data_IF_785097950535
#
_entry.id   IF_785097950535
#
_cell.length_a   1.000
_cell.length_b   1.000
_cell.length_c   1.000
_cell.angle_alpha   90.00
_cell.angle_beta   90.00
_cell.angle_gamma   90.00
#
_symmetry.space_group_name_H-M   'P 1'
#
loop_
_entity.id
_entity.type
_entity.pdbx_description
1 polymer ?
#
# COMPACT_ATOMS: atom_id res chain seq x y z
N UNK A 1 43.92 -59.42 -26.48
CA UNK A 1 43.57 -58.44 -25.65
C UNK A 1 42.68 -58.25 -25.34
N UNK A 2 42.40 -58.24 -24.37
CA UNK A 2 40.69 -57.76 -23.81
C UNK A 2 41.03 -56.22 -23.08
N UNK A 3 40.40 -55.30 -23.43
CA UNK A 3 40.16 -53.76 -23.19
C UNK A 3 39.32 -53.59 -22.09
N UNK A 4 39.58 -53.12 -20.88
CA UNK A 4 38.99 -52.64 -19.41
C UNK A 4 38.00 -51.61 -20.14
N UNK A 5 36.82 -52.28 -19.42
CA UNK A 5 35.22 -50.70 -19.64
C UNK A 5 35.81 -50.05 -18.46
N UNK A 6 35.90 -48.72 -18.57
CA UNK A 6 35.97 -47.56 -17.76
C UNK A 6 34.34 -47.24 -17.12
N UNK A 7 34.19 -47.17 -15.74
CA UNK A 7 32.68 -46.69 -15.36
C UNK A 7 32.74 -45.83 -14.42
N UNK A 8 32.26 -45.04 -15.67
CA UNK A 8 32.20 -43.38 -14.71
C UNK A 8 30.70 -43.17 -14.06
N UNK A 9 31.43 -43.19 -12.79
CA UNK A 9 30.64 -42.83 -11.52
C UNK A 9 29.61 -41.16 -11.31
N UNK A 10 29.20 -40.84 -11.90
CA UNK A 10 28.02 -39.75 -12.08
C UNK A 10 27.68 -39.57 -10.46
N UNK A 11 28.42 -38.63 -9.44
CA UNK A 11 27.82 -38.56 -8.15
C UNK A 11 26.52 -37.62 -8.28
N UNK A 12 25.45 -37.65 -7.84
CA UNK A 12 24.45 -36.45 -8.14
C UNK A 12 24.97 -36.09 -6.84
N UNK A 13 25.49 -34.74 -6.92
CA UNK A 13 25.22 -33.91 -5.53
C UNK A 13 23.65 -33.63 -5.89
N UNK A 14 22.90 -34.05 -5.14
CA UNK A 14 21.79 -33.45 -4.55
C UNK A 14 21.66 -31.80 -3.36
N UNK A 15 21.77 -30.71 -4.46
CA UNK A 15 21.70 -30.18 -3.29
C UNK A 15 20.82 -29.37 -2.71
N UNK A 16 20.45 -29.81 -1.13
CA UNK A 16 19.27 -29.65 -0.56
C UNK A 16 19.11 -27.91 -0.57
N UNK A 17 18.18 -27.94 -1.02
CA UNK A 17 17.64 -26.18 -0.98
C UNK A 17 17.39 -25.79 0.58
N UNK A 18 17.92 -25.71 1.01
CA UNK A 18 17.50 -24.79 2.62
C UNK A 18 16.31 -24.21 2.23
N UNK A 19 15.07 -24.58 2.58
CA UNK A 19 13.97 -23.87 3.21
C UNK A 19 14.12 -22.88 3.47
N UNK A 20 14.07 -21.33 3.24
CA UNK A 20 14.06 -20.40 3.83
C UNK A 20 12.83 -20.07 4.74
N UNK A 21 12.65 -20.82 5.33
CA UNK A 21 11.20 -20.47 6.65
C UNK A 21 11.25 -19.04 6.75
N UNK A 22 10.22 -18.27 5.90
CA UNK A 22 9.78 -17.01 6.40
C UNK A 22 9.10 -16.84 8.04
N UNK A 23 8.95 -15.86 7.99
CA UNK A 23 8.65 -15.43 9.19
C UNK A 23 7.05 -15.46 8.84
N UNK A 24 5.91 -15.40 10.04
CA UNK A 24 4.49 -15.84 9.82
C UNK A 24 4.20 -15.24 11.09
N UNK A 25 2.56 -14.19 10.73
CA UNK A 25 1.87 -13.78 11.79
C UNK A 25 1.08 -14.92 12.52
N UNK A 26 1.47 -15.51 13.80
CA UNK A 26 0.58 -16.41 14.44
C UNK A 26 -0.85 -15.97 14.42
N UNK A 27 -2.10 -16.55 14.05
CA UNK A 27 -3.33 -16.40 14.13
C UNK A 27 -3.88 -16.39 15.75
N UNK A 28 -3.19 -16.90 16.55
CA UNK A 28 -3.41 -16.98 18.08
C UNK A 28 -3.49 -15.74 18.37
N UNK A 29 -2.35 -14.66 17.65
CA UNK A 29 -1.60 -13.72 18.80
C UNK A 29 -2.45 -12.37 17.76
N UNK A 30 -3.01 -11.22 18.70
CA UNK A 30 -3.76 -10.29 18.01
C UNK A 30 -2.45 -9.33 17.19
N UNK A 31 -2.86 -9.22 15.96
CA UNK A 31 -2.22 -7.94 15.49
C UNK A 31 -1.86 -6.59 15.99
N UNK A 32 -0.89 -5.99 16.35
CA UNK A 32 -0.61 -4.99 17.20
C UNK A 32 0.34 -4.05 16.39
N UNK A 33 1.23 -4.18 15.78
CA UNK A 33 2.09 -3.33 14.89
C UNK A 33 2.18 -3.21 13.74
N UNK A 34 1.50 -2.57 12.92
CA UNK A 34 1.64 -2.68 11.24
C UNK A 34 2.03 -1.47 10.84
N UNK A 35 3.78 -1.83 10.09
CA UNK A 35 4.70 -0.76 9.37
C UNK A 35 3.91 -0.96 7.84
N UNK A 36 4.36 0.54 7.16
CA UNK A 36 4.13 0.19 6.06
C UNK A 36 4.36 1.89 5.37
N UNK A 37 4.81 1.09 3.96
CA UNK A 37 4.96 2.63 3.11
C UNK A 37 5.65 2.36 1.69
N UNK A 38 5.67 3.24 1.02
CA UNK A 38 5.47 3.23 -0.65
C UNK A 38 6.87 4.22 -1.25
N UNK A 39 6.90 3.61 -2.32
CA UNK A 39 8.42 5.14 -3.09
C UNK A 39 9.62 4.40 -2.78
N UNK A 40 9.93 3.32 -3.06
CA UNK A 40 11.06 2.64 -2.68
C UNK A 40 12.02 2.70 -3.85
N UNK A 41 13.05 3.53 -4.31
CA UNK A 41 13.65 3.33 -5.28
C UNK A 41 15.25 2.68 -5.13
N UNK A 42 14.58 1.61 -5.38
CA UNK A 42 15.83 0.53 -6.10
C UNK A 42 16.68 0.50 -6.06
N UNK A 43 17.71 1.39 -6.91
CA UNK A 43 19.20 1.74 -7.32
C UNK A 43 19.75 2.92 -6.29
N UNK A 44 18.94 3.46 -4.96
CA UNK A 44 19.12 4.77 -4.13
C UNK A 44 19.49 3.60 -2.92
N UNK A 45 20.19 4.31 -1.85
CA UNK A 45 20.49 3.85 -0.27
C UNK A 45 19.56 3.79 0.49
N UNK A 46 19.10 3.21 1.13
CA UNK A 46 17.57 2.56 1.69
C UNK A 46 17.93 2.63 3.45
N UNK A 47 18.55 3.59 4.18
CA UNK A 47 18.75 3.31 5.36
C UNK A 47 17.39 3.89 6.14
N UNK A 48 16.31 3.63 6.05
CA UNK A 48 15.05 3.47 6.59
C UNK A 48 14.71 2.40 6.80
N UNK A 49 15.20 1.42 6.27
CA UNK A 49 14.84 -0.08 6.52
C UNK A 49 15.22 -0.71 8.43
N UNK A 50 16.73 0.03 8.36
CA UNK A 50 16.87 -0.77 10.15
C UNK A 50 16.04 0.58 10.67
N UNK A 51 15.47 1.37 10.80
CA UNK A 51 14.53 1.77 11.69
C UNK A 51 13.20 1.64 12.00
N UNK A 52 12.73 1.41 10.85
CA UNK A 52 11.41 0.09 10.35
C UNK A 52 11.93 -0.82 11.27
N UNK A 53 13.02 -1.89 11.17
CA UNK A 53 13.25 -3.20 11.96
C UNK A 53 12.90 -2.76 13.38
N UNK A 54 13.73 -1.73 14.09
CA UNK A 54 13.88 -1.03 15.25
C UNK A 54 12.54 -0.89 16.25
N UNK A 55 11.49 -0.37 15.24
CA UNK A 55 10.00 -0.99 15.61
C UNK A 55 9.45 -1.73 15.98
N UNK A 56 10.00 -2.75 15.91
CA UNK A 56 9.36 -4.35 15.91
C UNK A 56 8.24 -4.50 15.28
N UNK A 57 8.00 -4.48 14.16
CA UNK A 57 6.66 -4.46 13.58
C UNK A 57 6.33 -6.17 13.43
N UNK A 58 5.16 -6.26 13.20
CA UNK A 58 4.65 -7.85 13.28
C UNK A 58 4.09 -8.32 11.90
N UNK A 59 4.01 -7.13 10.69
CA UNK A 59 3.71 -7.08 10.15
C UNK A 59 4.14 -5.95 8.93
N UNK A 60 4.94 -5.81 7.79
CA UNK A 60 5.20 -4.63 7.00
C UNK A 60 4.57 -4.87 5.92
N UNK A 61 3.94 -3.62 5.23
CA UNK A 61 2.74 -3.11 3.89
C UNK A 61 3.80 -2.44 3.18
N UNK A 62 3.93 -3.27 2.18
CA UNK A 62 4.60 -2.42 0.61
C UNK A 62 3.25 -2.38 -0.42
N UNK A 63 3.11 -0.76 -0.12
CA UNK A 63 1.98 -0.23 -0.93
C UNK A 63 1.94 0.74 -2.44
N UNK A 64 2.58 0.07 -2.77
CA UNK A 64 3.08 0.25 -4.18
C UNK A 64 4.21 1.52 -4.38
N UNK A 65 4.94 1.31 -5.16
CA UNK A 65 6.29 1.61 -5.98
C UNK A 65 7.34 1.39 -5.18
N UNK A 66 7.07 -0.62 -5.15
CA UNK A 66 8.21 -0.89 -4.72
C UNK A 66 9.45 -0.97 -5.49
N UNK A 67 9.36 -0.81 -6.69
CA UNK A 67 10.11 -0.08 -7.79
C UNK A 67 9.81 0.55 -8.39
N UNK A 68 10.82 1.54 -9.04
CA UNK A 68 10.43 2.35 -10.65
C UNK A 68 11.24 1.73 -11.59
N UNK A 69 10.09 0.69 -11.77
CA UNK A 69 10.34 -0.11 -13.45
C UNK A 69 10.38 0.55 -14.68
N UNK A 70 8.92 1.42 -14.82
CA UNK A 70 8.64 2.28 -16.09
C UNK A 70 9.17 1.52 -17.49
N UNK A 71 8.84 0.12 -17.26
CA UNK A 71 9.55 -0.40 -18.35
C UNK A 71 8.21 -1.77 -19.24
N UNK A 72 7.97 -1.66 -20.17
CA UNK A 72 7.54 -2.84 -20.95
C UNK A 72 8.61 -3.88 -21.35
N UNK A 73 9.76 -4.00 -20.96
CA UNK A 73 10.58 -4.77 -20.46
C UNK A 73 10.46 -6.10 -19.51
N UNK A 74 9.97 -6.75 -19.60
CA UNK A 74 9.98 -7.97 -18.33
C UNK A 74 11.15 -8.26 -17.39
N UNK A 75 11.79 -8.60 -18.75
CA UNK A 75 13.79 -8.48 -17.97
C UNK A 75 13.69 -7.88 -17.36
N UNK A 76 14.13 -6.57 -17.70
CA UNK A 76 14.37 -5.19 -17.03
C UNK A 76 13.58 -5.16 -15.93
N UNK A 77 12.30 -4.99 -15.58
CA UNK A 77 11.19 -5.42 -14.57
C UNK A 77 11.93 -6.13 -13.66
N UNK A 78 12.08 -7.43 -13.90
CA UNK A 78 12.29 -8.19 -13.41
C UNK A 78 13.90 -8.29 -12.32
N UNK A 79 15.05 -7.41 -13.27
CA UNK A 79 16.31 -7.16 -12.84
C UNK A 79 15.89 -6.24 -11.68
N UNK A 80 14.75 -5.31 -11.72
CA UNK A 80 14.56 -3.49 -10.72
C UNK A 80 14.42 -4.61 -9.38
N UNK A 81 13.16 -5.52 -9.67
CA UNK A 81 12.50 -6.45 -8.49
C UNK A 81 13.89 -6.82 -7.81
N UNK A 82 15.24 -7.62 -8.46
CA UNK A 82 15.80 -8.03 -7.87
C UNK A 82 16.95 -7.30 -7.09
N UNK A 83 16.78 -5.64 -7.67
CA UNK A 83 18.31 -4.87 -6.96
C UNK A 83 17.18 -4.75 -5.55
N UNK A 84 15.88 -4.32 -5.64
CA UNK A 84 15.35 -4.38 -4.51
C UNK A 84 15.80 -5.51 -3.16
N UNK A 85 15.47 -6.32 -3.99
CA UNK A 85 15.44 -7.86 -3.19
C UNK A 85 16.80 -7.99 -2.65
N UNK A 86 18.18 -7.34 -3.29
CA UNK A 86 19.53 -7.25 -2.73
C UNK A 86 19.49 -5.94 -1.76
N UNK A 87 19.48 -4.99 -1.70
CA UNK A 87 18.89 -4.65 -0.57
C UNK A 87 19.12 -4.90 0.95
N UNK A 88 20.55 -5.06 1.35
CA UNK A 88 20.68 -5.02 2.99
C UNK A 88 19.57 -5.18 4.11
N UNK A 89 19.20 -4.00 3.91
CA UNK A 89 17.96 -3.52 5.06
C UNK A 89 16.34 -4.27 4.09
N UNK A 90 16.45 -4.46 3.17
CA UNK A 90 15.16 -4.84 3.20
C UNK A 90 15.19 -6.59 3.07
N UNK A 91 16.27 -6.51 3.17
CA UNK A 91 16.29 -8.27 3.33
C UNK A 91 16.55 -8.55 4.92
N UNK A 92 17.02 -7.92 5.74
CA UNK A 92 17.04 -8.04 7.20
C UNK A 92 15.26 -7.54 7.75
N UNK A 93 14.25 -6.74 7.06
CA UNK A 93 13.27 -6.54 7.16
C UNK A 93 12.22 -7.55 6.78
N UNK A 94 12.46 -8.64 5.74
CA UNK A 94 12.12 -9.64 5.34
C UNK A 94 12.32 -10.83 6.22
N UNK A 95 13.38 -10.84 6.77
CA UNK A 95 13.67 -11.94 7.71
C UNK A 95 13.28 -11.78 9.02
N UNK A 96 12.61 -10.55 9.46
CA UNK A 96 12.20 -10.13 10.73
C UNK A 96 10.39 -10.14 11.37
N UNK A 97 10.28 -9.68 10.10
CA UNK A 97 8.70 -9.81 9.51
C UNK A 97 8.12 -10.45 7.94
N UNK A 98 6.64 -10.74 7.97
CA UNK A 98 5.87 -11.33 7.21
C UNK A 98 6.06 -9.65 6.19
N UNK A 99 6.05 -9.98 5.16
CA UNK A 99 6.23 -8.65 4.09
C UNK A 99 4.44 -9.06 3.16
N UNK A 100 3.41 -7.87 3.38
CA UNK A 100 2.51 -8.17 2.17
C UNK A 100 2.34 -6.96 1.18
N UNK A 101 2.27 -7.09 0.22
CA UNK A 101 1.91 -5.83 -0.88
C UNK A 101 1.23 -5.84 -1.94
N UNK A 102 0.73 -4.51 -2.60
CA UNK A 102 0.30 -4.58 -3.46
C UNK A 102 1.07 -3.53 -4.70
N UNK A 103 0.62 -3.15 -5.67
CA UNK A 103 1.55 -2.48 -6.63
C UNK A 103 1.22 -1.01 -6.60
N UNK A 104 2.21 -0.11 -7.24
CA UNK A 104 1.75 1.26 -7.55
C UNK A 104 2.15 0.98 -9.39
N UNK A 105 2.21 2.66 -9.80
CA UNK A 105 2.25 2.49 -11.53
C UNK A 105 3.36 2.38 -11.92
N UNK A 106 4.27 2.27 -11.02
CA UNK A 106 6.10 2.46 -11.37
C UNK A 106 6.17 0.82 -11.14
N UNK A 107 5.85 -0.17 -10.54
CA UNK A 107 5.62 -1.38 -10.64
C UNK A 107 4.99 -2.15 -11.01
N UNK A 108 3.82 -1.48 -10.95
CA UNK A 108 2.45 -1.72 -12.41
C UNK A 108 3.44 -1.68 -14.11
N UNK A 109 3.80 -0.53 -14.21
CA UNK A 109 4.96 -0.55 -15.28
C UNK A 109 5.19 0.48 -16.18
N UNK A 110 4.48 1.67 -15.68
CA UNK A 110 4.58 2.87 -16.42
C UNK A 110 3.69 3.74 -15.81
N UNK A 111 4.85 5.28 -15.51
CA UNK A 111 3.83 6.36 -14.51
C UNK A 111 2.65 6.79 -14.92
N UNK A 112 1.82 6.47 -13.71
CA UNK A 112 0.27 6.97 -14.13
C UNK A 112 -0.64 6.36 -14.93
N UNK A 113 -0.14 5.14 -15.28
CA UNK A 113 -0.92 3.63 -16.00
C UNK A 113 -2.41 2.55 -15.52
N UNK A 114 -2.87 2.65 -16.11
CA UNK A 114 -4.15 2.02 -15.39
C UNK A 114 -4.16 0.86 -16.72
N UNK A 115 -5.51 0.68 -17.19
CA UNK A 115 -5.74 -0.50 -18.23
C UNK A 115 -5.52 -0.21 -19.53
N UNK A 116 -4.77 0.83 -19.76
CA UNK A 116 -3.99 0.97 -20.97
C UNK A 116 -2.60 0.38 -20.77
N UNK A 117 -1.98 0.15 -19.76
CA UNK A 117 -0.93 -0.74 -20.01
C UNK A 117 -0.70 -2.11 -20.29
N UNK A 118 0.37 -2.51 -21.49
CA UNK A 118 0.00 -3.96 -22.38
C UNK A 118 0.35 -4.69 -21.79
N UNK A 119 1.51 -4.27 -20.91
CA UNK A 119 2.13 -5.89 -20.10
C UNK A 119 1.78 -6.20 -18.68
N UNK A 120 0.25 -5.50 -18.50
CA UNK A 120 -0.04 -6.03 -16.82
C UNK A 120 0.10 -7.29 -16.39
N UNK A 121 -0.60 -8.47 -17.39
CA UNK A 121 -0.49 -9.44 -17.31
C UNK A 121 0.82 -9.77 -16.49
N UNK A 122 2.10 -9.83 -17.13
CA UNK A 122 3.66 -10.26 -17.07
C UNK A 122 3.62 -9.52 -15.91
N UNK A 123 3.80 -8.30 -16.23
CA UNK A 123 4.02 -7.65 -14.76
C UNK A 123 3.54 -8.24 -13.32
N UNK A 124 2.09 -8.71 -13.29
CA UNK A 124 1.15 -9.52 -12.46
C UNK A 124 2.33 -10.56 -12.03
N UNK A 125 2.71 -11.12 -12.92
CA UNK A 125 3.68 -12.58 -12.63
C UNK A 125 4.94 -12.22 -11.96
N UNK A 126 5.42 -11.02 -12.34
CA UNK A 126 6.95 -10.55 -11.82
C UNK A 126 6.65 -10.61 -10.22
N UNK A 127 5.66 -9.60 -10.05
CA UNK A 127 4.91 -8.99 -8.98
C UNK A 127 4.98 -10.48 -8.28
N UNK A 128 4.04 -11.12 -8.49
CA UNK A 128 3.80 -12.49 -7.21
C UNK A 128 5.24 -13.29 -7.42
N UNK A 129 5.77 -13.02 -8.37
CA UNK A 129 7.07 -14.01 -8.24
C UNK A 129 7.81 -13.25 -7.17
N UNK A 130 8.13 -12.20 -7.29
CA UNK A 130 9.11 -11.44 -6.10
C UNK A 130 8.19 -11.25 -4.61
N UNK A 131 7.27 -11.41 -4.26
CA UNK A 131 6.69 -11.47 -3.34
C UNK A 131 6.26 -12.85 -2.87
N UNK A 132 7.12 -13.85 -3.43
CA UNK A 132 6.77 -15.20 -3.29
C UNK A 132 5.86 -15.70 -3.41
N UNK A 133 4.52 -15.26 -3.87
CA UNK A 133 3.25 -15.83 -3.83
C UNK A 133 3.65 -17.48 -4.69
N UNK A 134 2.37 -18.52 -4.20
CA UNK A 134 2.64 -19.68 -4.51
C UNK A 134 2.24 -20.12 -5.70
N UNK A 135 2.68 -20.64 -6.54
CA UNK A 135 2.54 -21.12 -8.21
C UNK A 135 1.23 -21.72 -8.39
N UNK A 136 0.74 -22.17 -7.44
CA UNK A 136 -0.74 -22.73 -7.61
C UNK A 136 -2.07 -22.15 -6.71
N UNK A 137 -1.24 -20.49 -6.16
CA UNK A 137 -2.36 -19.33 -5.90
C UNK A 137 -3.40 -19.06 -6.78
N UNK A 138 -4.68 -18.67 -6.18
CA UNK A 138 -5.47 -18.68 -7.05
C UNK A 138 -5.48 -17.13 -7.73
N UNK A 139 -4.30 -16.32 -6.78
CA UNK A 139 -3.86 -14.97 -7.64
C UNK A 139 -3.01 -14.68 -8.85
N UNK A 140 -2.76 -16.18 -9.14
CA UNK A 140 -2.00 -16.10 -10.54
C UNK A 140 -2.67 -16.50 -11.68
N UNK A 141 -3.96 -16.00 -11.26
CA UNK A 141 -5.01 -17.05 -12.57
C UNK A 141 -6.20 -15.65 -12.52
N UNK A 142 -6.18 -15.36 -11.81
CA UNK A 142 -7.28 -13.97 -11.11
C UNK A 142 -6.97 -12.66 -12.26
N UNK A 143 -7.04 -11.50 -12.25
CA UNK A 143 -6.73 -10.36 -12.97
C UNK A 143 -6.56 -9.63 -11.69
N UNK A 144 -5.51 -8.55 -11.82
CA UNK A 144 -5.12 -7.77 -10.45
C UNK A 144 -3.86 -8.44 -9.37
N UNK A 145 -3.59 -7.63 -8.58
CA UNK A 145 -2.90 -8.58 -7.38
C UNK A 145 -3.86 -8.14 -5.98
N UNK A 146 -4.74 -7.56 -6.12
CA UNK A 146 -5.82 -7.25 -4.72
C UNK A 146 -5.47 -8.70 -3.85
N UNK A 147 -5.27 -8.23 -2.32
CA UNK A 147 -5.42 -9.98 -1.61
C UNK A 147 -5.77 -8.99 0.31
N UNK A 148 -6.97 -10.02 0.44
CA UNK A 148 -7.01 -9.70 1.84
C UNK A 148 -6.35 -10.79 3.21
N UNK A 149 -6.20 -10.44 4.23
CA UNK A 149 -5.95 -11.50 4.90
C UNK A 149 -5.87 -10.96 6.25
N UNK A 150 -6.80 -11.80 7.27
CA UNK A 150 -7.37 -11.57 8.52
C UNK A 150 -5.96 -12.27 9.71
N UNK A 151 -5.96 -11.31 10.65
CA UNK A 151 -4.75 -11.95 11.85
C UNK A 151 -5.81 -11.84 12.94
N UNK A 152 -4.93 -13.04 14.25
CA UNK A 152 -5.70 -12.35 15.11
C UNK A 152 -6.94 -13.62 15.56
N UNK A 153 -7.06 -13.42 16.75
CA UNK A 153 -8.49 -14.46 17.66
C UNK A 153 -9.56 -13.38 17.24
N UNK A 154 -11.07 -13.95 17.63
CA UNK A 154 -12.16 -13.36 17.55
C UNK A 154 -12.19 -12.42 18.68
N UNK A 155 -12.69 -11.08 18.20
CA UNK A 155 -12.86 -9.85 19.22
C UNK A 155 -11.25 -8.89 18.99
N UNK A 156 -10.58 -9.79 18.14
CA UNK A 156 -9.46 -8.91 18.18
C UNK A 156 -8.73 -9.31 16.45
N UNK A 157 -9.83 -9.66 15.48
CA UNK A 157 -9.31 -9.13 14.25
C UNK A 157 -8.65 -7.95 13.98
N UNK A 158 -7.90 -8.15 12.69
CA UNK A 158 -6.96 -7.37 12.19
C UNK A 158 -7.49 -7.63 10.57
N UNK A 159 -8.00 -7.21 9.96
CA UNK A 159 -8.08 -7.48 8.28
C UNK A 159 -7.30 -6.56 7.52
N UNK A 160 -6.41 -6.81 6.48
CA UNK A 160 -5.66 -6.21 6.13
C UNK A 160 -5.91 -6.53 4.51
N UNK A 161 -6.61 -5.15 3.70
CA UNK A 161 -7.08 -5.19 2.56
C UNK A 161 -6.39 -4.66 1.54
N UNK A 162 -5.25 -5.32 0.45
CA UNK A 162 -4.68 -4.29 -0.02
C UNK A 162 -5.33 -4.19 -1.95
N UNK A 163 -5.66 -3.31 -2.04
CA UNK A 163 -6.42 -3.41 -3.30
C UNK A 163 -5.44 -2.85 -4.27
N UNK A 164 -5.84 -3.40 -5.98
CA UNK A 164 -5.42 -3.09 -6.60
C UNK A 164 -5.73 -1.39 -7.59
N UNK A 165 -5.06 -0.71 -7.24
CA UNK A 165 -5.58 0.32 -7.93
C UNK A 165 -4.94 0.72 -9.39
N UNK A 166 -4.60 -0.55 -10.24
CA UNK A 166 -3.81 0.07 -11.62
C UNK A 166 -4.65 -0.96 -12.87
N UNK A 167 -4.85 -2.21 -12.39
CA UNK A 167 -5.14 -3.32 -13.40
C UNK A 167 -6.65 -2.93 -14.51
N UNK A 168 -7.10 -2.50 -13.49
CA UNK A 168 -8.56 -2.14 -13.87
C UNK A 168 -8.67 -0.88 -14.02
N UNK A 169 -8.15 0.30 -13.70
CA UNK A 169 -7.91 1.61 -13.62
C UNK A 169 -8.28 2.20 -15.10
N UNK A 170 -9.50 3.07 -15.20
CA UNK A 170 -9.97 3.78 -16.24
C UNK A 170 -8.81 4.85 -17.13
N UNK A 171 -8.31 5.34 -18.15
CA UNK A 171 -7.24 6.40 -18.06
C UNK A 171 -7.65 7.89 -17.34
N UNK A 172 -6.86 8.30 -17.18
CA UNK A 172 -6.91 9.54 -16.16
C UNK A 172 -7.47 10.59 -17.21
N UNK A 173 -8.38 11.61 -16.39
CA UNK A 173 -8.63 12.75 -17.36
C UNK A 173 -8.08 13.89 -17.03
N UNK A 174 -6.95 14.39 -18.49
CA UNK A 174 -6.04 15.57 -17.98
C UNK A 174 -6.99 17.13 -18.04
N UNK A 175 -6.17 18.03 -17.70
CA UNK A 175 -6.93 19.21 -17.82
C UNK A 175 -7.24 20.02 -16.33
N UNK A 176 -6.17 19.42 -15.33
CA UNK A 176 -6.60 20.43 -13.87
C UNK A 176 -6.63 22.04 -14.21
N UNK A 177 -7.47 22.29 -13.50
CA UNK A 177 -7.35 23.73 -13.31
C UNK A 177 -7.74 24.04 -11.68
N UNK A 178 -6.76 24.84 -10.90
CA UNK A 178 -6.42 25.36 -9.65
C UNK A 178 -7.95 26.22 -9.39
N UNK A 179 -8.14 25.64 -7.95
CA UNK A 179 -9.21 26.72 -7.52
C UNK A 179 -8.42 27.83 -7.16
N UNK A 180 -9.45 28.60 -6.71
CA UNK A 180 -8.67 30.35 -5.83
C UNK A 180 -7.53 29.95 -4.80
N UNK A 181 -8.39 28.49 -4.47
CA UNK A 181 -7.66 28.42 -2.83
C UNK A 181 -6.27 27.40 -3.19
N UNK A 182 -5.99 27.10 -4.48
CA UNK A 182 -5.12 26.13 -5.08
C UNK A 182 -3.92 27.15 -5.98
N UNK A 183 -4.60 28.75 -6.15
CA UNK A 183 -3.81 29.17 -7.51
C UNK A 183 -2.53 29.59 -7.39
N UNK A 184 -1.63 28.98 -8.12
CA UNK A 184 -0.17 28.63 -8.28
C UNK A 184 0.52 27.44 -8.06
N UNK A 185 -0.64 25.97 -7.83
CA UNK A 185 -0.30 24.78 -7.92
C UNK A 185 -0.48 24.44 -9.23
N UNK A 186 0.67 23.38 -9.93
CA UNK A 186 0.54 22.95 -11.12
C UNK A 186 -0.14 21.27 -10.95
N UNK A 187 -0.86 21.03 -11.57
CA UNK A 187 -1.59 19.24 -11.51
C UNK A 187 -1.83 19.23 -13.38
N UNK A 188 -2.04 17.94 -13.21
CA UNK A 188 -2.29 17.17 -14.58
C UNK A 188 -3.72 16.75 -14.61
N UNK A 189 -4.59 16.02 -13.54
CA UNK A 189 -5.58 15.12 -13.78
C UNK A 189 -6.74 16.20 -13.17
N UNK A 190 -7.83 16.23 -13.29
CA UNK A 190 -9.22 16.59 -12.87
C UNK A 190 -9.79 15.22 -12.54
N UNK A 191 -11.07 16.34 -12.22
CA UNK A 191 -12.09 14.74 -11.47
C UNK A 191 -12.79 14.18 -13.41
N UNK A 192 -13.05 13.33 -13.31
CA UNK A 192 -13.99 12.60 -14.35
C UNK A 192 -15.74 12.99 -14.46
N UNK A 193 -16.13 13.39 -15.47
CA UNK A 193 -17.91 13.35 -15.44
C UNK A 193 -18.55 12.34 -15.86
N UNK A 194 -17.25 11.03 -16.51
CA UNK A 194 -17.66 10.17 -16.95
C UNK A 194 -18.57 8.92 -15.71
N UNK A 195 -19.07 8.43 -15.57
CA UNK A 195 -19.80 7.60 -14.33
C UNK A 195 -19.31 6.08 -15.13
N UNK A 196 -19.24 5.51 -16.65
CA UNK A 196 -18.61 4.54 -16.75
C UNK A 196 -17.09 4.22 -16.70
N UNK A 197 -16.18 5.30 -16.20
CA UNK A 197 -14.87 4.64 -15.48
C UNK A 197 -14.89 4.63 -14.27
N UNK A 198 -13.47 3.63 -13.86
CA UNK A 198 -13.74 2.44 -12.52
C UNK A 198 -12.51 3.09 -12.60
N UNK A 199 -12.39 2.80 -10.97
CA UNK A 199 -11.25 3.01 -10.15
C UNK A 199 -10.71 0.76 -10.18
N UNK A 200 -11.55 0.22 -9.75
CA UNK A 200 -11.13 -0.69 -9.26
C UNK A 200 -12.04 -2.13 -10.44
N UNK A 201 -12.69 -1.38 -11.07
CA UNK A 201 -13.34 -2.56 -11.85
C UNK A 201 -14.28 -3.69 -10.83
N UNK A 202 -15.48 -4.05 -12.04
CA UNK A 202 -16.78 -4.50 -11.64
C UNK A 202 -16.36 -6.51 -10.31
N UNK A 203 -15.18 -6.51 -11.11
CA UNK A 203 -14.49 -8.21 -10.51
C UNK A 203 -14.08 -7.64 -8.79
N UNK A 204 -13.16 -6.54 -8.97
CA UNK A 204 -12.48 -6.21 -7.66
C UNK A 204 -14.01 -5.58 -6.56
N UNK A 205 -14.88 -4.69 -7.44
CA UNK A 205 -15.53 -4.49 -6.84
C UNK A 205 -16.53 -5.20 -5.59
N UNK A 206 -17.08 -6.41 -6.47
CA UNK A 206 -17.65 -7.74 -6.06
C UNK A 206 -17.05 -8.09 -4.76
N UNK A 207 -15.57 -8.38 -5.08
CA UNK A 207 -14.65 -9.15 -3.96
C UNK A 207 -14.62 -8.29 -3.18
N UNK A 208 -13.95 -6.64 -2.88
CA UNK A 208 -14.39 -6.09 -1.80
C UNK A 208 -15.12 -6.05 -1.16
N UNK A 209 -16.32 -5.99 -1.59
CA UNK A 209 -17.53 -6.21 -1.12
C UNK A 209 -18.00 -7.45 -0.21
N UNK A 210 -18.03 -8.64 -0.09
CA UNK A 210 -17.41 -9.67 -0.05
C UNK A 210 -16.62 -9.46 1.29
N UNK A 211 -15.22 -9.65 0.97
CA UNK A 211 -14.32 -9.05 2.10
C UNK A 211 -14.57 -7.95 3.09
N UNK A 212 -15.33 -7.02 3.02
CA UNK A 212 -15.86 -5.65 4.11
C UNK A 212 -17.07 -6.61 5.40
N UNK A 213 -17.44 -7.87 4.31
CA UNK A 213 -18.60 -8.49 5.22
C UNK A 213 -17.81 -9.94 6.29
N UNK A 214 -16.76 -10.06 5.75
CA UNK A 214 -15.94 -10.64 6.77
C UNK A 214 -15.49 -10.18 8.60
N UNK A 215 -16.05 -10.89 9.04
CA UNK A 215 -15.85 -10.63 10.74
C UNK A 215 -14.33 -10.36 10.57
N UNK A 216 -14.18 -8.30 11.52
CA UNK A 216 -13.19 -8.32 11.87
C UNK A 216 -13.34 -6.87 13.05
N UNK A 217 -12.49 -6.57 13.59
CA UNK A 217 -12.77 -5.83 14.41
C UNK A 217 -11.99 -4.29 14.11
N UNK A 218 -10.91 -4.12 13.35
CA UNK A 218 -10.32 -3.65 12.56
C UNK A 218 -9.88 -3.56 11.36
N UNK A 219 -10.27 -2.76 10.10
CA UNK A 219 -9.58 -2.94 8.86
C UNK A 219 -8.73 -2.01 8.21
N UNK A 220 -7.46 -2.48 7.87
CA UNK A 220 -6.16 -1.48 7.30
C UNK A 220 -6.64 -1.98 5.67
N UNK A 221 -7.44 -0.83 5.33
CA UNK A 221 -7.07 -1.11 3.41
C UNK A 221 -5.78 0.03 3.01
N UNK A 222 -5.45 -0.58 2.23
CA UNK A 222 -4.20 0.06 1.57
C UNK A 222 -4.52 0.19 -0.01
N UNK A 223 -4.81 1.38 -0.37
CA UNK A 223 -4.94 2.01 -1.40
C UNK A 223 -3.01 2.53 -2.04
N UNK A 224 -2.74 2.20 -2.81
CA UNK A 224 -1.57 3.08 -3.77
C UNK A 224 -1.74 4.31 -3.86
N UNK A 225 -2.42 4.54 -4.16
CA UNK A 225 -2.96 6.51 -4.14
C UNK A 225 -4.31 7.03 -3.03
N UNK A 226 -3.88 8.05 -2.84
CA UNK A 226 -4.75 8.84 -2.03
C UNK A 226 -6.08 8.72 -2.47
N UNK A 227 -6.80 8.54 -1.33
CA UNK A 227 -8.23 7.72 -1.09
C UNK A 227 -9.23 9.64 -0.81
N UNK A 228 -9.27 10.02 -0.06
CA UNK A 228 -9.93 11.75 0.27
C UNK A 228 -9.51 12.69 -0.04
N UNK A 229 -8.40 13.03 -0.55
CA UNK A 229 -8.31 13.91 -0.87
C UNK A 229 -8.73 14.01 -2.36
N UNK A 230 -9.45 15.86 -2.88
CA UNK A 230 -9.95 15.75 -4.22
C UNK A 230 -9.72 17.36 -5.06
N UNK A 231 -9.12 17.98 -4.02
CA UNK A 231 -8.55 19.33 -4.69
C UNK A 231 -7.28 19.45 -5.36
N UNK A 232 -6.54 18.64 -5.11
CA UNK A 232 -5.14 18.67 -5.96
C UNK A 232 -4.75 17.83 -7.36
N UNK A 233 -4.10 18.59 -7.78
CA UNK A 233 -4.51 18.05 -9.51
C UNK A 233 -3.26 16.75 -9.84
N UNK A 234 -2.66 15.71 -8.63
CA UNK A 234 -2.03 14.38 -9.38
C UNK A 234 -3.07 13.73 -9.00
N UNK A 235 -2.66 12.27 -9.19
CA UNK A 235 -3.56 11.42 -9.17
C UNK A 235 -4.46 11.01 -7.62
N UNK A 236 -5.37 10.52 -7.61
CA UNK A 236 -5.79 10.10 -6.87
C UNK A 236 -7.43 9.53 -6.92
N UNK A 237 -7.99 9.05 -5.76
CA UNK A 237 -9.54 8.01 -6.51
C UNK A 237 -10.56 9.72 -6.12
N UNK A 238 -10.11 10.66 -6.33
CA UNK A 238 -10.75 11.82 -6.00
C UNK A 238 -11.04 12.38 -7.73
N UNK A 239 -9.99 11.85 -8.88
CA UNK A 239 -10.40 12.13 -10.43
C UNK A 239 -11.41 11.00 -10.47
N UNK A 240 -12.11 9.93 -9.75
CA UNK A 240 -13.07 9.42 -10.01
C UNK A 240 -14.29 9.58 -8.83
N UNK A 241 -14.74 10.16 -8.81
CA UNK A 241 -15.21 10.77 -7.51
C UNK A 241 -17.13 10.05 -7.55
N UNK A 242 -17.01 9.38 -8.28
CA UNK A 242 -18.27 8.31 -8.16
C UNK A 242 -17.59 7.12 -7.48
N UNK A 243 -16.44 6.38 -7.63
CA UNK A 243 -15.53 5.49 -7.66
C UNK A 243 -15.22 5.33 -6.04
N UNK A 244 -14.75 6.86 -5.69
CA UNK A 244 -14.67 7.42 -4.45
C UNK A 244 -16.04 6.99 -3.42
N UNK A 245 -16.80 8.01 -4.06
CA UNK A 245 -18.36 7.58 -3.14
C UNK A 245 -18.45 6.31 -2.94
N UNK A 246 -18.70 5.53 -4.20
CA UNK A 246 -19.12 4.46 -3.96
C UNK A 246 -18.39 3.17 -2.94
N UNK A 247 -16.81 3.80 -2.91
CA UNK A 247 -16.23 3.02 -1.58
C UNK A 247 -16.59 3.88 -0.12
N UNK A 248 -17.18 4.70 -0.08
CA UNK A 248 -18.03 5.11 1.21
C UNK A 248 -18.91 4.62 1.22
N UNK A 249 -19.90 4.42 0.36
CA UNK A 249 -21.34 3.54 0.62
C UNK A 249 -21.29 2.23 0.57
N UNK A 250 -19.96 1.57 0.34
CA UNK A 250 -19.50 -0.18 0.40
C UNK A 250 -19.37 -0.16 1.87
N UNK A 251 -18.26 0.63 2.10
CA UNK A 251 -18.19 0.64 4.12
C UNK A 251 -19.11 0.44 4.55
N UNK A 252 -20.58 1.80 4.69
CA UNK A 252 -21.40 1.99 5.32
C UNK A 252 -22.47 0.30 5.06
N UNK A 253 -22.68 0.34 3.82
CA UNK A 253 -23.70 -0.83 3.69
C UNK A 253 -23.35 -1.86 4.07
N UNK A 254 -22.43 -2.47 3.94
CA UNK A 254 -21.62 -3.51 4.48
C UNK A 254 -21.26 -3.67 5.98
N UNK A 255 -21.48 -2.68 7.15
CA UNK A 255 -21.42 -2.31 8.05
C UNK A 255 -20.32 -2.46 8.11
N UNK A 256 -18.97 -2.26 8.11
CA UNK A 256 -18.13 -2.27 7.60
C UNK A 256 -17.21 -1.60 8.92
N UNK A 257 -16.47 -2.28 10.14
CA UNK A 257 -16.16 -1.09 11.36
C UNK A 257 -14.56 -1.19 11.66
N UNK A 258 -14.08 -0.22 12.20
CA UNK A 258 -13.01 0.01 12.65
C UNK A 258 -12.06 0.19 11.26
N UNK A 259 -12.49 0.55 10.05
CA UNK A 259 -11.78 1.17 8.71
C UNK A 259 -10.66 2.43 9.03
N UNK A 260 -9.40 1.91 8.52
CA UNK A 260 -8.17 3.19 8.53
C UNK A 260 -8.14 2.41 7.41
N UNK A 261 -7.85 3.50 6.06
CA UNK A 261 -7.00 3.71 5.08
C UNK A 261 -5.70 4.33 5.16
N UNK A 262 -4.83 3.17 4.07
CA UNK A 262 -3.41 4.06 4.05
C UNK A 262 -3.41 3.80 2.48
N UNK A 263 -2.51 4.85 2.23
CA UNK A 263 -1.84 5.09 0.65
C UNK A 263 -0.51 5.70 0.46
N UNK A 264 0.00 5.82 -0.85
CA UNK A 264 1.28 6.33 -1.45
C UNK A 264 1.28 7.26 -1.84
N UNK A 265 2.15 6.62 -3.54
CA UNK A 265 2.29 7.77 -4.58
C UNK A 265 2.67 9.34 -4.75
N UNK A 266 2.58 10.11 -3.38
CA UNK A 266 2.66 11.46 -3.38
C UNK A 266 4.14 11.77 -2.73
N UNK A 267 5.04 10.68 -2.74
CA UNK A 267 6.41 11.39 -2.00
C UNK A 267 6.43 12.68 -1.19
N UNK A 268 5.69 12.00 -0.32
CA UNK A 268 5.25 13.03 1.35
C UNK A 268 4.01 12.09 2.27
N UNK A 269 4.08 12.66 3.04
CA UNK A 269 3.27 11.93 4.33
C UNK A 269 2.30 12.73 5.01
N UNK A 270 1.23 12.52 5.24
CA UNK A 270 0.00 13.21 5.92
C UNK A 270 -0.82 12.58 6.52
N UNK A 271 -1.82 12.69 7.85
CA UNK A 271 -2.79 12.11 8.34
C UNK A 271 -4.15 13.21 7.96
N UNK A 272 -5.14 12.10 7.53
CA UNK A 272 -6.45 12.78 6.89
C UNK A 272 -7.42 12.69 7.33
N UNK A 273 -8.66 12.81 8.05
CA UNK A 273 -9.77 12.70 8.01
C UNK A 273 -10.96 13.23 7.11
N UNK A 274 -11.92 12.27 6.97
CA UNK A 274 -13.38 12.72 6.76
C UNK A 274 -14.30 12.06 7.88
N UNK A 275 -15.30 13.19 8.09
CA UNK A 275 -16.25 12.91 9.04
C UNK A 275 -17.42 12.30 8.46
N UNK A 276 -18.29 12.07 9.27
CA UNK A 276 -19.72 11.24 8.85
C UNK A 276 -20.70 11.82 8.15
N UNK A 277 -20.53 13.29 8.27
CA UNK A 277 -21.34 14.44 7.22
C UNK A 277 -20.58 14.21 5.99
N UNK A 278 -19.62 14.35 5.51
CA UNK A 278 -19.17 14.25 4.11
C UNK A 278 -19.13 12.97 3.59
N UNK A 279 -18.55 11.91 4.31
CA UNK A 279 -18.46 10.59 3.91
C UNK A 279 -19.55 9.56 3.59
N UNK A 280 -20.62 10.51 4.44
CA UNK A 280 -22.20 9.41 4.50
C UNK A 280 -21.81 8.30 5.49
N UNK A 281 -21.15 8.22 6.29
CA UNK A 281 -20.69 6.81 6.92
C UNK A 281 -20.81 6.84 8.21
N UNK A 282 -21.44 5.76 9.21
CA UNK A 282 -21.98 6.04 10.33
C UNK A 282 -20.73 6.78 11.77
N UNK A 283 -19.47 6.55 11.20
CA UNK A 283 -17.90 6.57 11.78
C UNK A 283 -16.93 7.97 10.70
N UNK A 284 -16.57 8.74 11.57
CA UNK A 284 -15.16 9.49 10.56
C UNK A 284 -14.16 8.35 10.02
N UNK A 285 -13.45 8.33 8.86
CA UNK A 285 -12.62 7.61 8.38
C UNK A 285 -11.54 8.37 8.14
N UNK A 286 -10.19 7.75 8.82
CA UNK A 286 -9.51 8.20 8.70
C UNK A 286 -8.58 7.46 7.65
N UNK A 287 -7.50 8.12 7.02
CA UNK A 287 -5.88 8.10 5.91
C UNK A 287 -4.99 8.39 6.12
N UNK A 288 -3.82 7.33 6.35
CA UNK A 288 -2.61 7.96 6.45
C UNK A 288 -2.03 7.85 5.12
N UNK A 289 -1.19 8.89 4.64
CA UNK A 289 -0.47 8.44 3.51
C UNK A 289 1.44 8.99 4.13
N UNK A 290 1.58 7.66 3.92
CA UNK A 290 3.07 7.34 3.95
C UNK A 290 4.13 7.26 2.81
N UNK A 291 4.74 7.74 2.17
CA UNK A 291 5.17 7.63 0.37
C UNK A 291 6.39 8.21 0.27
N UNK A 292 7.58 8.12 1.11
CA UNK A 292 8.94 8.55 0.86
C UNK A 292 9.66 7.31 1.30
N UNK A 293 9.65 5.94 1.27
CA UNK A 293 10.90 4.86 1.76
C UNK A 293 12.12 5.35 1.03
N UNK A 294 12.37 6.16 0.40
CA UNK A 294 13.67 6.84 0.12
C UNK A 294 13.87 7.84 -1.34
N UNK A 295 12.19 8.26 -1.45
CA UNK A 295 11.97 8.98 -2.78
C UNK A 295 11.15 10.47 -2.26
N UNK A 296 12.12 11.20 -1.39
CA UNK A 296 11.16 12.48 -1.19
C UNK A 296 10.49 13.54 -2.03
N UNK A 297 9.65 14.01 -2.14
CA UNK A 297 9.13 14.96 -2.85
C UNK A 297 9.94 16.40 -2.60
N UNK A 298 10.71 16.40 -1.45
CA UNK A 298 10.81 17.82 -0.68
C UNK A 298 12.07 17.58 0.49
N UNK A 299 11.94 18.45 1.05
CA UNK A 299 13.08 18.81 2.27
C UNK A 299 12.15 19.72 3.32
N UNK A 300 11.96 19.45 4.59
CA UNK A 300 11.47 20.21 5.17
C UNK A 300 11.87 21.86 5.43
N UNK A 301 13.40 21.57 5.40
CA UNK A 301 14.15 23.09 5.89
C UNK A 301 14.52 23.35 4.85
N UNK A 302 14.01 23.58 3.23
CA UNK A 302 14.21 24.30 1.80
C UNK A 302 13.08 24.77 1.61
N UNK A 303 12.84 26.07 1.43
CA UNK A 303 11.96 26.93 0.30
C UNK A 303 11.68 26.11 -0.85
N UNK A 304 10.19 26.17 -1.33
CA UNK A 304 10.07 25.84 -2.60
C UNK A 304 10.43 24.07 -2.40
N UNK A 305 10.12 22.91 -1.86
CA UNK A 305 9.16 22.06 -1.85
C UNK A 305 7.96 22.09 -2.45
N UNK A 306 8.42 20.55 -3.06
CA UNK A 306 7.25 20.43 -3.87
C UNK A 306 5.70 20.16 -3.05
N UNK A 307 5.02 20.93 -3.35
CA UNK A 307 3.36 20.20 -2.59
C UNK A 307 3.05 20.96 -1.27
N UNK A 308 4.30 21.65 -0.95
CA UNK A 308 4.16 23.08 0.10
C UNK A 308 2.91 23.56 0.47
N UNK A 309 2.24 24.07 -0.95
CA UNK A 309 1.14 25.14 -0.29
C UNK A 309 0.05 24.17 -1.21
N UNK A 310 0.09 22.80 -1.18
CA UNK A 310 -1.01 22.15 -1.60
C UNK A 310 -2.09 22.02 -0.34
N UNK A 311 -3.62 22.46 -1.26
CA UNK A 311 -4.33 22.24 0.03
C UNK A 311 -5.53 21.09 -0.13
N UNK A 312 -5.43 20.86 1.45
CA UNK A 312 -6.13 19.76 1.34
C UNK A 312 -6.72 19.71 2.39
N UNK A 313 -8.40 20.09 2.30
CA UNK A 313 -9.34 20.29 3.32
C UNK A 313 -9.47 18.88 4.03
N UNK A 314 -8.85 17.67 3.90
CA UNK A 314 -8.93 16.62 4.98
C UNK A 314 -7.82 16.25 5.96
N UNK A 315 -6.85 17.33 5.34
CA UNK A 315 -5.44 16.73 5.99
C UNK A 315 -5.72 17.18 7.42
N UNK A 316 -5.55 17.01 9.22
CA UNK A 316 -5.09 16.86 10.19
C UNK A 316 -3.71 17.51 10.30
N UNK A 317 -3.10 18.35 10.70
CA UNK A 317 -2.03 18.63 11.33
C UNK A 317 -1.58 19.36 9.64
N UNK A 318 -0.27 18.89 9.96
CA UNK A 318 0.71 19.52 8.88
C UNK A 318 1.22 18.37 7.60
N UNK A 319 1.55 18.63 6.12
CA UNK A 319 2.76 17.68 5.81
C UNK A 319 3.96 17.82 5.86
N UNK A 320 4.51 16.44 6.10
CA UNK A 320 5.96 16.03 6.24
C UNK A 320 6.12 15.50 4.65
N UNK A 321 7.50 16.11 4.73
CA UNK A 321 8.22 16.08 2.96
C UNK A 321 9.20 15.18 2.68
N UNK A 322 9.82 14.67 4.01
CA UNK A 322 11.42 14.03 3.74
C UNK A 322 10.76 12.49 3.94
N UNK A 323 12.34 11.77 3.93
CA UNK A 323 11.66 10.56 3.94
C UNK A 323 11.06 9.54 5.16
N UNK A 324 10.35 8.87 5.02
CA UNK A 324 9.09 8.89 6.11
C UNK A 324 8.81 7.07 5.69
N UNK A 325 8.17 6.53 6.72
CA UNK A 325 7.27 5.39 6.69
C UNK A 325 5.65 5.37 7.47
N UNK A 326 4.76 4.65 7.65
CA UNK A 326 3.91 4.54 8.17
C UNK A 326 3.78 3.73 9.22
N UNK A 327 3.16 3.75 10.47
CA UNK A 327 2.99 2.52 11.55
C UNK A 327 1.40 2.71 12.28
N UNK A 328 0.45 1.28 12.44
CA UNK A 328 -0.13 1.60 12.79
C UNK A 328 0.16 0.68 14.13
N UNK A 329 -0.79 1.19 15.23
CA UNK A 329 -0.44 0.70 16.39
C UNK A 329 -1.93 0.15 17.04
N UNK A 330 -2.08 -0.69 17.32
CA UNK A 330 -3.63 -1.21 18.21
C UNK A 330 -3.17 -2.19 19.80
N UNK A 331 -3.57 -0.77 20.49
CA UNK A 331 -3.37 -1.37 22.22
C UNK A 331 -4.96 -2.13 22.66
N UNK A 332 -4.35 -3.82 22.33
CA UNK A 332 -5.41 -4.54 22.79
C UNK A 332 -5.73 -4.67 24.38
N UNK A 333 -4.99 -4.01 25.31
CA UNK A 333 -4.58 -4.24 26.59
C UNK A 333 -6.00 -3.38 27.24
N UNK A 334 -6.33 -1.69 26.49
CA UNK A 334 -7.86 -1.30 26.74
C UNK A 334 -8.69 -1.73 26.72
N UNK A 335 -9.53 -1.42 27.79
CA UNK A 335 -10.90 -1.72 27.54
C UNK A 335 -11.92 -1.44 26.31
N UNK A 336 -11.57 0.22 25.77
CA UNK A 336 -11.15 0.23 24.01
C UNK A 336 -10.20 0.23 23.74
N UNK A 337 -9.69 -0.32 22.59
CA UNK A 337 -8.39 -0.70 22.16
C UNK A 337 -8.28 1.05 21.62
N UNK A 338 -6.96 1.08 21.42
CA UNK A 338 -6.72 2.71 21.05
C UNK A 338 -5.86 2.03 19.72
N UNK A 339 -6.08 2.75 18.64
CA UNK A 339 -5.36 2.57 17.16
C UNK A 339 -4.66 4.45 17.38
N UNK A 340 -3.53 3.89 17.42
CA UNK A 340 -2.37 4.62 16.77
C UNK A 340 -2.39 4.64 15.32
N UNK A 341 -2.21 5.61 14.91
CA UNK A 341 -1.79 6.03 13.24
C UNK A 341 -0.62 6.80 13.33
N UNK A 342 0.67 6.29 13.08
CA UNK A 342 1.81 7.11 13.12
C UNK A 342 2.90 7.41 11.89
N UNK A 343 3.50 8.48 11.15
CA UNK A 343 4.41 8.50 10.71
C UNK A 343 5.73 8.93 11.27
N UNK A 344 6.57 7.98 10.69
CA UNK A 344 7.81 8.36 11.40
C UNK A 344 8.88 8.36 10.22
N UNK A 345 10.38 9.04 10.41
CA UNK A 345 11.27 9.60 9.67
C UNK A 345 12.11 8.71 9.51
N UNK A 346 13.11 9.07 8.88
CA UNK A 346 14.15 8.19 8.52
C UNK A 346 15.12 7.52 9.85
N UNK A 347 15.13 8.01 10.80
CA UNK A 347 15.68 7.48 12.28
C UNK A 347 14.63 6.82 13.36
N UNK A 348 13.46 7.01 12.66
CA UNK A 348 12.06 6.48 13.66
C UNK A 348 11.44 7.75 14.46
N UNK A 349 12.22 8.60 14.36
CA UNK A 349 10.91 9.71 15.31
C UNK A 349 9.79 9.90 14.95
N UNK A 350 8.97 10.08 15.92
CA UNK A 350 7.51 10.21 15.58
C UNK A 350 7.02 11.85 14.38
N UNK A 351 6.70 11.81 13.77
CA UNK A 351 6.40 13.36 12.61
C UNK A 351 5.14 13.84 12.80
N UNK A 352 4.49 12.61 12.82
CA UNK A 352 3.01 12.87 12.33
C UNK A 352 2.56 11.96 13.86
N UNK A 353 1.01 11.91 14.45
CA UNK A 353 0.13 11.22 14.70
C UNK A 353 -1.17 11.35 14.99
N UNK A 354 -1.70 10.52 15.06
CA UNK A 354 -3.14 10.85 15.94
C UNK A 354 -3.66 9.38 16.61
N UNK A 355 -4.71 9.34 17.48
CA UNK A 355 -4.92 8.58 18.40
C UNK A 355 -6.68 8.59 18.27
N UNK A 356 -6.92 7.48 18.58
CA UNK A 356 -8.66 6.91 18.21
C UNK A 356 -9.00 6.16 19.23
N UNK A 357 -10.06 6.15 19.87
CA UNK A 357 -10.53 4.60 20.13
C UNK A 357 -11.07 3.65 19.23
N UNK A 358 -11.18 2.77 19.42
CA UNK A 358 -12.15 1.96 18.45
C UNK A 358 -13.03 2.11 18.74
N UNK A 359 -14.20 2.54 19.64
CA UNK A 359 -15.47 2.61 20.23
C UNK A 359 -15.68 3.94 18.95
N UNK A 360 -14.84 5.10 18.55
CA UNK A 360 -14.94 6.02 17.37
C UNK A 360 -15.44 5.37 16.24
N UNK A 361 -14.55 4.33 15.69
CA UNK A 361 -14.64 3.60 14.82
C UNK A 361 -15.75 2.21 14.24
N UNK A 362 -16.64 2.46 15.07
CA UNK A 362 -17.69 1.70 15.26
C UNK A 362 -19.39 2.26 14.97
N UNK A 363 -20.11 1.60 13.70
CA UNK A 363 -21.71 2.09 13.94
C UNK A 363 -22.35 2.37 15.29
N UNK A 364 -22.92 3.27 15.48
CA UNK A 364 -23.64 3.86 16.58
C UNK A 364 -24.44 2.65 16.75
N UNK A 365 -24.49 2.29 18.27
CA UNK A 365 -25.82 1.11 18.48
C UNK A 365 -27.28 1.33 17.99
#
# INVERSE_FOLDING_TARGET
MKRPAVVLSIVLTIGQLASVVRPSVSADKPLSRISFGSCAKQNQPQPIWDAIVETDPQLFLMIGDNIYGDTEDMALLWKKYQMLGAQPGFQKLRKHCPVLATWDDHDYGANDAGVEYPKKRESQQLFLDFFGVPQNSPLRTREGVQSSHTFGPAGKRVQIILLDTRYFRSPLTRGYVPSERNEGFRGRYKATADKSTTMLGEAQWKWLEAELQEPAEVRIIASSIQVLPDEHGSEKWGNFPHERTRLFHLIRDTKANGVVLISGDRHLAEIMEVDSARSGNPYPIYEVTSSSLNAPSGNMTKAGTRFANEINSYRIGLTYFDTNFGMITIDWSQSDPLIRMRVQDEVGDVVLQKTVPLSLLQPPN
#
